data_IF_506513456521
#
_entry.id   IF_506513456521
#
_cell.length_a   1.000
_cell.length_b   1.000
_cell.length_c   1.000
_cell.angle_alpha   90.00
_cell.angle_beta   90.00
_cell.angle_gamma   90.00
#
_symmetry.space_group_name_H-M   'P 1'
#
loop_
_entity.id
_entity.type
_entity.pdbx_description
1 polymer ?
#
# COMPACT_ATOMS: atom_id res chain seq x y z
N UNK A 1 -25.28 -0.87 14.17
CA UNK A 1 -24.06 -0.87 15.06
C UNK A 1 -22.95 -2.44 15.21
N UNK A 2 -22.34 -2.54 14.63
CA UNK A 2 -22.12 -4.09 14.99
C UNK A 2 -20.88 -3.75 16.56
N UNK A 3 -21.24 -5.00 17.32
CA UNK A 3 -20.33 -5.00 18.57
C UNK A 3 -19.14 -5.30 18.37
N UNK A 4 -17.99 -4.81 18.98
CA UNK A 4 -16.90 -4.77 19.29
C UNK A 4 -16.32 -6.61 19.30
N UNK A 5 -15.50 -7.25 18.26
CA UNK A 5 -15.40 -8.89 18.86
C UNK A 5 -14.10 -9.32 18.89
N UNK A 6 -13.40 -7.86 19.73
CA UNK A 6 -12.23 -7.88 20.35
C UNK A 6 -10.48 -8.47 19.51
N UNK A 7 -11.45 -8.38 18.00
CA UNK A 7 -10.72 -9.42 17.07
C UNK A 7 -9.22 -8.05 16.77
N UNK A 8 -8.13 -8.89 16.85
CA UNK A 8 -7.08 -7.69 16.74
C UNK A 8 -6.76 -7.70 15.20
N UNK A 9 -6.22 -6.43 14.76
CA UNK A 9 -6.33 -6.53 12.94
C UNK A 9 -4.54 -5.32 12.77
N UNK A 10 -4.33 -5.92 11.87
CA UNK A 10 -3.05 -4.98 11.95
C UNK A 10 -3.45 -3.55 11.50
N UNK A 11 -2.45 -2.47 11.59
CA UNK A 11 -2.95 -1.03 11.42
C UNK A 11 -2.45 -0.89 10.36
N UNK A 12 -3.55 0.43 9.73
CA UNK A 12 -3.64 0.83 8.34
C UNK A 12 -2.34 0.41 7.67
N UNK A 13 -1.44 0.88 8.41
CA UNK A 13 -0.32 1.69 7.64
C UNK A 13 0.91 0.22 7.63
N UNK A 14 0.72 -0.64 8.67
CA UNK A 14 0.70 -1.86 8.40
C UNK A 14 0.61 -2.70 7.00
N UNK A 15 -0.54 -2.82 7.06
CA UNK A 15 -1.63 -3.29 5.83
C UNK A 15 -1.21 -2.66 4.57
N UNK A 16 -0.70 -0.79 4.88
CA UNK A 16 -0.63 -0.55 3.61
C UNK A 16 0.56 -0.62 2.81
N UNK A 17 1.56 -0.86 3.46
CA UNK A 17 3.26 -1.36 3.64
C UNK A 17 2.99 -2.32 2.97
N UNK A 18 2.33 -3.52 3.54
CA UNK A 18 2.30 -5.24 3.10
C UNK A 18 1.54 -4.93 1.80
N UNK A 19 0.74 -4.02 1.65
CA UNK A 19 0.17 -4.11 0.04
C UNK A 19 1.00 -3.24 -0.85
N UNK A 20 1.92 -2.23 -0.95
CA UNK A 20 2.52 -1.43 -1.35
C UNK A 20 4.22 -2.64 -1.58
N UNK A 21 4.23 -3.43 -0.82
CA UNK A 21 5.29 -4.64 -1.69
C UNK A 21 5.01 -5.61 -2.29
N UNK A 22 3.70 -6.21 -2.30
CA UNK A 22 3.17 -7.35 -2.94
C UNK A 22 3.15 -6.71 -4.87
N UNK A 23 2.89 -5.46 -4.90
CA UNK A 23 2.92 -4.83 -6.47
C UNK A 23 4.43 -4.91 -7.17
N UNK A 24 5.42 -5.42 -6.41
CA UNK A 24 6.77 -5.58 -7.29
C UNK A 24 6.77 -6.38 -7.41
N UNK A 25 6.13 -7.79 -6.58
CA UNK A 25 6.41 -9.52 -6.63
C UNK A 25 5.58 -9.94 -7.96
N UNK A 26 4.50 -9.15 -7.74
CA UNK A 26 3.20 -9.56 -8.91
C UNK A 26 2.31 -8.72 -9.45
N UNK A 27 1.81 -8.22 -10.49
CA UNK A 27 0.59 -7.58 -11.15
C UNK A 27 -0.39 -7.80 -11.09
N UNK A 28 -1.13 -8.19 -9.63
CA UNK A 28 -2.47 -8.60 -10.06
C UNK A 28 -3.59 -7.98 -9.77
N UNK A 29 -4.63 -7.70 -10.53
CA UNK A 29 -5.70 -6.81 -10.05
C UNK A 29 -6.10 -6.63 -8.58
N UNK A 30 -6.56 -7.95 -7.77
CA UNK A 30 -6.78 -8.08 -6.67
C UNK A 30 -5.59 -6.90 -5.81
N UNK A 31 -4.32 -6.12 -6.18
CA UNK A 31 -3.01 -6.01 -5.30
C UNK A 31 -3.49 -4.64 -5.78
N UNK A 32 -3.79 -4.22 -7.10
CA UNK A 32 -4.42 -2.53 -7.18
C UNK A 32 -5.61 -2.26 -6.79
N UNK A 33 -6.58 -3.15 -6.75
CA UNK A 33 -7.24 -2.94 -6.01
C UNK A 33 -7.87 -2.18 -4.72
N UNK A 34 -6.87 -3.00 -4.04
CA UNK A 34 -6.84 -3.27 -2.10
C UNK A 34 -5.97 -1.79 -2.18
N UNK A 35 -5.00 -1.30 -3.45
CA UNK A 35 -4.01 0.09 -3.05
C UNK A 35 -5.10 0.85 -3.38
N UNK A 36 -5.78 0.99 -4.25
CA UNK A 36 -6.98 2.05 -4.98
C UNK A 36 -7.86 2.35 -3.75
N UNK A 37 -8.52 1.41 -2.81
CA UNK A 37 -9.18 1.16 -1.82
C UNK A 37 -8.45 1.54 -0.77
N UNK A 38 -6.84 1.55 -0.21
CA UNK A 38 -6.53 2.26 0.66
C UNK A 38 -6.69 3.94 0.25
N UNK A 39 -5.72 3.95 -0.43
CA UNK A 39 -6.05 5.44 -1.12
C UNK A 39 -7.47 6.01 -0.90
N UNK A 40 -8.14 5.84 -1.28
CA UNK A 40 -9.77 6.44 -1.29
C UNK A 40 -10.78 5.90 -0.22
N UNK A 41 -10.51 5.17 0.18
CA UNK A 41 -11.76 4.73 1.58
C UNK A 41 -10.40 4.93 3.02
N UNK A 42 -9.53 3.98 2.91
CA UNK A 42 -8.51 4.07 4.32
C UNK A 42 -7.57 5.56 4.22
N UNK A 43 -7.83 6.61 3.42
CA UNK A 43 -7.25 8.05 3.24
C UNK A 43 -5.46 7.94 3.59
N UNK A 44 -4.61 6.92 2.84
CA UNK A 44 -3.53 6.47 3.21
C UNK A 44 -3.13 7.10 1.56
N UNK A 45 -2.15 7.69 1.72
CA UNK A 45 -1.69 8.41 0.34
C UNK A 45 -0.63 6.93 0.06
N UNK A 46 -0.50 7.02 -1.28
CA UNK A 46 0.53 6.06 -1.72
C UNK A 46 2.01 6.53 -1.41
N UNK A 47 2.41 7.92 -0.65
CA UNK A 47 3.84 7.78 -0.53
C UNK A 47 3.59 7.29 0.60
N UNK A 48 2.25 7.24 1.96
CA UNK A 48 2.58 6.38 3.21
C UNK A 48 2.81 5.67 3.10
N UNK A 49 1.67 4.72 2.02
CA UNK A 49 2.33 3.31 1.70
C UNK A 49 3.88 2.48 1.59
N UNK A 50 4.00 3.23 0.47
CA UNK A 50 5.74 3.40 -0.09
C UNK A 50 6.25 3.71 0.85
N UNK A 51 6.51 4.53 2.27
CA UNK A 51 7.11 4.88 3.25
C UNK A 51 6.98 3.91 4.17
N UNK A 52 5.84 2.96 4.19
CA UNK A 52 5.42 2.08 5.72
C UNK A 52 6.22 0.60 4.87
N UNK A 53 6.40 0.68 2.89
CA UNK A 53 6.54 -0.86 3.07
C UNK A 53 8.32 -0.76 3.58
N UNK A 54 8.77 0.55 3.10
CA UNK A 54 10.36 0.74 2.92
C UNK A 54 10.68 0.45 4.70
N UNK A 55 10.11 0.71 5.50
CA UNK A 55 10.06 0.69 6.92
C UNK A 55 10.20 -0.69 7.20
N UNK A 56 9.14 -1.89 6.45
CA UNK A 56 8.51 -2.96 7.17
C UNK A 56 10.10 -3.44 6.68
N UNK A 57 10.46 -3.54 5.04
CA UNK A 57 11.32 -4.59 4.23
C UNK A 57 12.25 -3.81 4.36
N UNK A 58 12.84 -2.83 4.53
CA UNK A 58 13.95 -2.08 4.44
C UNK A 58 14.53 -2.48 3.33
N UNK A 59 16.06 -2.59 2.90
CA UNK A 59 16.67 -2.56 1.84
C UNK A 59 15.97 -3.71 0.70
N UNK A 60 15.28 -4.24 1.57
CA UNK A 60 14.61 -5.65 -0.16
C UNK A 60 13.43 -5.09 -0.77
N UNK A 61 12.99 -3.91 -0.42
CA UNK A 61 11.98 -3.04 -1.34
C UNK A 61 12.00 -1.99 -1.96
N UNK A 62 11.83 -1.74 -2.86
CA UNK A 62 12.40 -1.00 -4.13
C UNK A 62 10.80 -0.33 -4.36
N UNK A 63 11.06 1.11 -4.05
CA UNK A 63 9.53 2.00 -4.27
C UNK A 63 9.50 2.40 -5.59
N UNK A 64 10.58 2.65 -6.60
CA UNK A 64 10.80 2.95 -7.92
C UNK A 64 9.78 1.73 -8.80
N UNK A 65 10.00 0.67 -8.68
CA UNK A 65 9.78 -0.82 -9.26
C UNK A 65 8.02 -0.49 -9.01
N UNK A 66 7.13 -0.33 -7.42
CA UNK A 66 5.73 0.17 -7.03
C UNK A 66 5.22 1.03 -7.89
N UNK A 67 6.22 2.10 -8.11
CA UNK A 67 5.41 3.36 -8.64
C UNK A 67 5.54 2.69 -10.35
N UNK A 68 6.35 2.07 -11.38
CA UNK A 68 6.50 1.77 -12.24
C UNK A 68 5.55 1.17 -12.74
N UNK A 69 5.55 -0.18 -11.89
CA UNK A 69 4.15 -1.19 -11.91
C UNK A 69 2.94 -0.21 -11.82
N UNK A 70 2.36 0.39 -11.33
CA UNK A 70 1.43 1.75 -10.68
C UNK A 70 1.24 2.01 -11.85
N UNK A 71 1.84 2.15 -12.76
CA UNK A 71 1.68 3.07 -13.96
C UNK A 71 1.58 2.42 -15.61
N UNK A 72 1.32 0.73 -15.52
CA UNK A 72 1.66 -0.13 -16.32
C UNK A 72 0.51 -1.30 -15.80
N UNK A 73 -0.67 -1.20 -16.94
CA UNK A 73 -2.09 -1.78 -16.75
C UNK A 73 -2.06 -3.17 -18.13
N UNK A 74 -1.27 -3.31 -19.08
CA UNK A 74 -1.15 -4.08 -20.18
C UNK A 74 -0.83 -5.44 -19.61
N UNK A 75 -0.85 -5.93 -18.43
CA UNK A 75 -0.05 -7.27 -17.97
C UNK A 75 -1.42 -8.06 -17.48
N UNK A 76 -2.08 -9.00 -17.66
CA UNK A 76 -2.79 -10.15 -17.43
C UNK A 76 -4.35 -9.57 -17.18
N UNK A 77 -4.71 -9.29 -15.79
CA UNK A 77 -5.73 -9.24 -15.72
C UNK A 77 -6.15 -7.71 -15.73
N UNK A 78 -4.91 -6.73 -15.13
CA UNK A 78 -4.89 -5.30 -15.15
C UNK A 78 -5.53 -4.67 -15.93
N UNK A 79 -5.67 -4.92 -17.64
CA UNK A 79 -6.47 -4.84 -18.71
C UNK A 79 -8.01 -4.13 -18.15
N UNK A 80 -8.25 -5.34 -17.51
CA UNK A 80 -9.75 -5.28 -17.22
C UNK A 80 -10.24 -4.29 -15.78
N UNK A 81 -9.26 -3.45 -15.27
CA UNK A 81 -9.39 -2.44 -14.27
C UNK A 81 -9.83 -1.26 -14.63
N UNK A 82 -11.04 -1.09 -14.52
CA UNK A 82 -12.06 0.60 -14.88
C UNK A 82 -10.64 1.46 -14.80
N UNK A 83 -11.33 2.18 -15.99
CA UNK A 83 -10.47 3.37 -16.60
C UNK A 83 -10.28 4.67 -15.36
N UNK A 84 -10.88 5.05 -14.52
CA UNK A 84 -11.21 5.57 -13.79
C UNK A 84 -10.35 5.24 -12.53
N UNK A 85 -10.30 3.57 -12.27
CA UNK A 85 -9.11 3.46 -11.52
C UNK A 85 -7.72 3.58 -11.82
N UNK A 86 -7.64 3.14 -13.06
CA UNK A 86 -6.18 3.27 -14.04
C UNK A 86 -5.63 4.71 -13.34
N UNK A 87 -6.38 5.51 -13.70
CA UNK A 87 -6.24 7.02 -13.76
C UNK A 87 -5.85 7.68 -12.31
N UNK A 88 -6.68 7.13 -11.19
CA UNK A 88 -6.44 7.78 -9.98
C UNK A 88 -5.21 6.88 -9.60
N UNK A 89 -4.50 5.71 -10.07
CA UNK A 89 -3.65 4.94 -9.55
C UNK A 89 -2.02 5.50 -10.42
N UNK A 90 -2.35 5.89 -11.31
CA UNK A 90 -1.29 6.48 -11.96
C UNK A 90 -1.25 8.04 -11.61
N UNK A 91 -2.06 8.90 -11.18
CA UNK A 91 -1.95 10.07 -10.20
C UNK A 91 -1.07 9.92 -9.21
N UNK A 92 -1.64 9.29 -8.31
CA UNK A 92 -1.03 9.19 -6.82
C UNK A 92 0.14 8.16 -6.97
N UNK A 93 0.96 7.93 -8.26
CA UNK A 93 1.73 7.46 -8.67
C UNK A 93 3.34 8.76 -9.18
N UNK A 94 2.62 9.65 -9.72
CA UNK A 94 3.35 10.85 -9.87
C UNK A 94 3.19 11.58 -9.01
N UNK A 95 2.47 11.81 -7.87
CA UNK A 95 2.04 12.69 -7.13
C UNK A 95 3.17 11.96 -5.89
N UNK A 96 3.45 10.95 -6.15
CA UNK A 96 4.89 10.50 -4.98
C UNK A 96 5.85 10.62 -5.29
N UNK A 97 6.38 12.00 -4.94
CA UNK A 97 7.94 12.37 -4.63
C UNK A 97 8.85 11.03 -3.78
N UNK A 98 9.76 10.52 -4.03
CA UNK A 98 10.89 9.12 -3.75
C UNK A 98 11.35 10.02 -2.99
N UNK A 99 11.66 11.19 -2.92
CA UNK A 99 12.87 11.48 -2.54
C UNK A 99 12.50 12.64 -0.98
N UNK A 100 11.03 12.84 -0.98
CA UNK A 100 10.64 13.05 0.44
C UNK A 100 9.01 12.47 0.42
N UNK A 101 9.62 11.23 1.00
CA UNK A 101 8.51 10.64 1.51
C UNK A 101 8.15 10.48 3.03
N UNK A 102 7.07 10.63 3.64
CA UNK A 102 6.87 10.64 5.17
C UNK A 102 7.33 9.77 5.96
N UNK A 103 7.77 10.71 7.11
CA UNK A 103 7.87 9.78 8.18
C UNK A 103 7.00 8.75 8.52
N UNK A 104 7.45 7.67 9.48
CA UNK A 104 6.59 6.69 8.92
C UNK A 104 6.73 6.54 10.79
N UNK A 105 5.86 6.37 12.00
CA UNK A 105 6.00 6.34 13.08
C UNK A 105 5.97 4.70 13.45
N UNK A 106 6.41 4.16 14.48
CA UNK A 106 6.26 2.70 14.68
C UNK A 106 4.80 2.36 15.26
N UNK A 107 3.81 2.22 15.02
CA UNK A 107 2.68 1.67 15.91
C UNK A 107 2.84 1.18 16.91
N UNK A 108 3.98 0.29 16.81
CA UNK A 108 4.11 -1.16 17.90
C UNK A 108 3.78 -0.49 19.07
N UNK A 109 2.62 -0.98 19.81
CA UNK A 109 2.20 -1.27 21.37
C UNK A 109 3.95 -2.47 21.31
N UNK A 110 4.21 -2.07 22.90
CA UNK A 110 5.28 -3.17 23.28
C UNK A 110 3.79 -4.22 23.10
N UNK A 111 3.86 -5.82 23.18
CA UNK A 111 3.21 -6.97 23.62
C UNK A 111 4.34 -7.78 24.56
N UNK A 112 3.97 -6.96 25.74
CA UNK A 112 4.70 -7.50 26.69
C UNK A 112 4.43 -9.02 27.05
N UNK A 113 5.25 -9.93 27.12
CA UNK A 113 4.85 -11.21 27.02
C UNK A 113 4.45 -11.88 28.45
N UNK A 114 3.53 -11.54 28.83
CA UNK A 114 2.76 -12.38 30.08
C UNK A 114 2.49 -13.77 29.52
N UNK A 115 3.27 -14.89 30.44
CA UNK A 115 3.20 -15.77 30.33
C UNK A 115 2.95 -16.78 31.49
#
# INVERSE_FOLDING_TARGET
MVKDNGLQVASLLDLAGTKASVIQVRAQARDYIDIDALITLGKVSLATAVAAAAKIYGPSFNPQITLKALSYFDDGNLRDLPEAMKLRLVTAARETDLDHLPGIESTGRDFGHEL
#
